data_IF_220781093163
#
_entry.id   IF_220781093163
#
_cell.length_a   1.000
_cell.length_b   1.000
_cell.length_c   1.000
_cell.angle_alpha   90.00
_cell.angle_beta   90.00
_cell.angle_gamma   90.00
#
_symmetry.space_group_name_H-M   'P 1'
#
loop_
_entity.id
_entity.type
_entity.pdbx_description
1 polymer ?
#
# COMPACT_ATOMS: atom_id res chain seq x y z
N UNK A 1 -13.79 8.13 18.79
CA UNK A 1 -14.12 8.38 17.73
C UNK A 1 -13.78 7.31 16.52
N UNK A 2 -14.48 6.79 16.00
CA UNK A 2 -14.57 5.48 15.05
C UNK A 2 -13.93 5.81 13.81
N UNK A 3 -12.91 6.00 13.37
CA UNK A 3 -12.41 6.30 11.78
C UNK A 3 -13.17 6.07 10.85
N UNK A 4 -13.70 6.62 9.70
CA UNK A 4 -14.52 5.91 8.93
C UNK A 4 -14.15 5.52 7.79
N UNK A 5 -14.78 4.40 7.36
CA UNK A 5 -13.90 3.24 6.46
C UNK A 5 -13.39 4.29 5.36
N UNK A 6 -13.90 5.60 4.75
CA UNK A 6 -13.80 6.75 3.71
C UNK A 6 -12.42 6.82 4.22
N UNK A 7 -12.33 7.59 5.49
CA UNK A 7 -10.90 8.24 5.57
C UNK A 7 -9.84 7.13 5.95
N UNK A 8 -9.96 6.20 6.22
CA UNK A 8 -8.81 4.79 6.00
C UNK A 8 -8.51 5.17 4.45
N UNK A 9 -9.42 4.52 3.84
CA UNK A 9 -9.21 4.65 1.90
C UNK A 9 -8.28 6.05 1.58
N UNK A 10 -8.75 6.92 2.28
CA UNK A 10 -8.10 8.60 1.54
C UNK A 10 -6.98 8.72 2.03
N UNK A 11 -6.67 7.82 3.49
CA UNK A 11 -5.38 8.18 4.30
C UNK A 11 -4.50 7.05 3.36
N UNK A 12 -5.07 6.15 3.44
CA UNK A 12 -4.73 4.98 2.57
C UNK A 12 -3.56 4.93 1.06
N UNK A 13 -4.13 5.92 0.35
CA UNK A 13 -4.31 6.67 -1.01
C UNK A 13 -3.44 7.30 -0.81
N UNK A 14 -3.31 8.05 0.18
CA UNK A 14 -1.69 9.48 0.43
C UNK A 14 -0.85 8.47 0.65
N UNK A 15 -0.58 7.44 1.47
CA UNK A 15 0.47 6.87 1.92
C UNK A 15 0.96 6.36 0.76
N UNK A 16 0.04 5.33 0.03
CA UNK A 16 0.95 4.66 -1.05
C UNK A 16 1.15 5.96 -2.11
N UNK A 17 0.51 7.05 -2.77
CA UNK A 17 1.25 8.00 -3.28
C UNK A 17 2.42 8.42 -3.01
N UNK A 18 2.94 9.31 -1.13
CA UNK A 18 4.14 9.11 -0.93
C UNK A 18 4.95 8.49 -0.86
N UNK A 19 4.76 7.38 -0.51
CA UNK A 19 6.08 6.20 0.15
C UNK A 19 5.46 5.15 -0.91
N UNK A 20 4.86 4.77 -1.68
CA UNK A 20 4.57 3.38 -2.50
C UNK A 20 4.66 3.84 -3.90
N UNK A 21 4.47 4.78 -4.07
CA UNK A 21 4.85 5.19 -5.81
C UNK A 21 6.30 5.18 -6.40
N UNK A 22 7.06 5.97 -5.48
CA UNK A 22 8.59 5.98 -5.54
C UNK A 22 9.23 4.36 -5.54
N UNK A 23 8.70 3.55 -4.94
CA UNK A 23 9.13 2.00 -4.89
C UNK A 23 8.92 1.51 -6.45
N UNK A 24 8.07 2.00 -7.37
CA UNK A 24 7.23 1.22 -8.66
C UNK A 24 8.55 0.94 -9.26
N UNK A 25 9.84 2.36 -9.21
CA UNK A 25 11.17 1.44 -9.84
C UNK A 25 11.99 0.34 -9.79
N UNK A 26 11.72 -0.16 -8.16
CA UNK A 26 12.95 -1.29 -7.90
C UNK A 26 12.26 -1.82 -7.37
N UNK A 27 11.33 -1.89 -6.80
CA UNK A 27 10.49 -3.06 -6.07
C UNK A 27 8.99 -3.38 -6.68
N UNK A 28 9.08 -3.30 -7.96
CA UNK A 28 7.52 -3.72 -8.73
C UNK A 28 7.46 -5.37 -8.16
N UNK A 29 6.05 -5.28 -8.18
CA UNK A 29 5.10 -6.47 -7.88
C UNK A 29 5.79 -7.20 -6.26
N UNK A 30 6.52 -6.69 -5.59
CA UNK A 30 7.08 -6.92 -4.03
C UNK A 30 5.58 -6.66 -3.14
N UNK A 31 5.73 -6.58 -2.21
CA UNK A 31 4.87 -6.04 -1.37
C UNK A 31 5.56 -5.35 -0.53
N UNK A 32 4.40 -3.95 0.37
CA UNK A 32 5.08 -2.98 1.31
C UNK A 32 4.35 -2.98 2.35
N UNK A 33 4.73 -2.49 3.79
CA UNK A 33 3.73 -2.09 4.49
C UNK A 33 4.34 -0.58 5.07
N UNK A 34 3.33 0.38 5.23
CA UNK A 34 3.59 1.83 5.35
C UNK A 34 2.96 2.31 6.29
N UNK A 35 3.73 2.71 7.40
CA UNK A 35 2.91 3.31 8.80
C UNK A 35 2.57 4.57 8.37
N UNK A 36 1.97 5.19 9.24
CA UNK A 36 1.31 7.18 9.35
C UNK A 36 2.75 7.68 9.53
N UNK A 37 3.49 7.23 9.72
CA UNK A 37 4.60 7.91 10.10
C UNK A 37 5.93 7.82 9.33
N UNK A 38 5.44 6.75 8.19
CA UNK A 38 6.04 6.78 6.94
C UNK A 38 7.60 5.49 7.17
N UNK A 39 7.31 5.07 8.35
CA UNK A 39 8.35 3.52 8.74
C UNK A 39 7.37 2.53 7.41
N UNK A 40 8.42 1.70 6.94
CA UNK A 40 7.98 0.68 6.00
C UNK A 40 8.67 -0.53 6.10
N UNK A 41 8.26 -1.70 5.55
CA UNK A 41 8.76 -2.97 5.92
C UNK A 41 7.93 -3.27 3.99
N UNK A 42 9.36 -4.06 3.44
CA UNK A 42 9.04 -4.21 2.13
C UNK A 42 9.68 -6.05 2.16
N UNK A 43 8.87 -7.11 1.38
CA UNK A 43 9.05 -8.17 0.89
C UNK A 43 8.64 -8.85 -0.62
N UNK A 44 9.02 -10.18 -0.16
CA UNK A 44 8.27 -10.82 -1.56
C UNK A 44 6.94 -11.19 -1.44
N UNK A 45 6.11 -11.13 -0.57
CA UNK A 45 5.44 -11.75 0.18
C UNK A 45 4.61 -10.83 0.59
N UNK A 46 3.15 -10.76 0.70
CA UNK A 46 2.07 -10.29 2.07
C UNK A 46 2.53 -11.11 3.22
N UNK A 47 2.27 -12.33 3.45
CA UNK A 47 2.18 -12.71 4.43
C UNK A 47 3.91 -12.29 5.20
N UNK A 48 5.26 -12.31 4.71
CA UNK A 48 6.42 -12.00 5.60
C UNK A 48 6.02 -10.20 5.55
N UNK A 49 6.23 -9.57 4.80
CA UNK A 49 5.62 -8.38 5.01
C UNK A 49 4.52 -8.20 6.58
N UNK A 50 3.88 -8.54 6.10
CA UNK A 50 2.63 -8.27 7.23
C UNK A 50 3.11 -9.12 8.55
N UNK A 51 3.83 -10.28 8.55
CA UNK A 51 4.50 -10.58 10.02
C UNK A 51 5.62 -9.70 10.47
N UNK A 52 6.47 -9.64 9.79
CA UNK A 52 7.82 -8.61 9.88
C UNK A 52 7.28 -7.07 10.28
N UNK A 53 6.32 -6.27 9.79
CA UNK A 53 5.87 -5.01 9.95
C UNK A 53 5.10 -5.54 11.56
N UNK A 54 4.69 -6.33 11.77
CA UNK A 54 3.73 -6.57 13.26
C UNK A 54 4.91 -6.79 13.92
N UNK A 55 5.85 -7.63 13.62
CA UNK A 55 6.67 -7.75 14.78
C UNK A 55 7.78 -7.04 14.78
N UNK A 56 8.27 -5.77 13.64
CA UNK A 56 8.86 -4.56 14.78
C UNK A 56 8.27 -3.54 14.69
N UNK A 57 6.70 -3.38 14.31
CA UNK A 57 6.35 -2.38 14.60
C UNK A 57 5.11 -2.46 15.68
N UNK A 58 4.23 -3.38 15.14
CA UNK A 58 3.19 -3.58 16.01
C UNK A 58 1.66 -3.12 15.03
N UNK A 59 0.38 -3.12 15.36
CA UNK A 59 -0.57 -3.00 14.60
C UNK A 59 -0.42 -1.27 13.79
N UNK A 60 -1.27 -0.93 12.72
CA UNK A 60 -1.07 0.19 12.07
C UNK A 60 -0.82 0.43 10.81
N UNK A 61 -0.09 -0.61 10.42
CA UNK A 61 0.15 -0.32 8.49
C UNK A 61 -0.46 -0.67 7.80
N UNK A 62 -0.56 0.10 6.91
CA UNK A 62 -1.10 0.04 5.78
C UNK A 62 -0.17 -1.35 4.27
N UNK A 63 -0.62 -2.37 4.08
CA UNK A 63 -0.32 -3.29 2.90
C UNK A 63 -0.57 -2.88 1.76
N UNK A 64 0.16 -3.01 0.70
CA UNK A 64 0.50 -2.54 -0.62
C UNK A 64 0.60 -3.21 -1.35
N UNK A 65 0.67 -3.84 -2.93
CA UNK A 65 1.34 -4.21 -4.01
C UNK A 65 2.04 -3.49 -4.54
N UNK A 66 3.12 -3.55 -4.69
CA UNK A 66 3.92 -1.72 -5.21
C UNK A 66 3.88 -2.89 -6.83
N UNK A 67 3.51 -1.31 -7.97
CA UNK A 67 3.24 -1.18 -9.29
C UNK A 67 2.29 -2.18 -9.82
N UNK A 68 1.41 -2.77 -9.05
CA UNK A 68 -0.10 -3.24 -9.55
C UNK A 68 -0.89 -2.01 -8.75
N UNK A 69 -0.97 -0.85 -10.17
CA UNK A 69 -2.15 -0.45 -10.19
C UNK A 69 -3.27 -0.76 -10.96
N UNK A 70 -3.88 -1.75 -10.86
CA UNK A 70 -5.35 -1.84 -11.73
C UNK A 70 -6.18 -0.42 -11.74
N UNK A 71 -5.55 0.01 -12.70
CA UNK A 71 -5.93 1.23 -13.89
C UNK A 71 -6.75 0.88 -14.86
N UNK A 72 -7.73 -0.01 -14.55
CA UNK A 72 -8.47 -0.85 -15.64
C UNK A 72 -9.19 0.60 -15.74
N UNK A 73 -9.40 1.10 -16.84
CA UNK A 73 -10.15 2.15 -17.24
C UNK A 73 -10.78 0.96 -18.19
N UNK A 74 -11.81 0.53 -17.66
CA UNK A 74 -12.89 -0.13 -18.70
C UNK A 74 -12.94 0.64 -20.31
N UNK A 75 -12.62 0.01 -20.86
CA UNK A 75 -13.03 0.73 -22.56
C UNK A 75 -14.60 1.46 -22.52
N UNK A 76 -14.69 2.69 -21.81
CA UNK A 76 -15.80 3.62 -22.49
C UNK A 76 -15.11 4.24 -23.56
N UNK A 77 -15.57 3.58 -24.83
CA UNK A 77 -16.02 4.36 -26.15
C UNK A 77 -16.10 3.68 -27.16
N UNK A 78 -17.12 2.67 -27.20
CA UNK A 78 -17.96 3.29 -28.32
C UNK A 78 -18.10 3.04 -29.99
N UNK A 79 -18.48 1.87 -30.59
CA UNK A 79 -18.83 2.07 -31.92
C UNK A 79 -20.21 1.61 -31.79
#
# INVERSE_FOLDING_TARGET
MAVSNQELMEQADSLYKQYGRPLEQEHWGEFVAIFTDGRMVLGPTLLAVSEEALAKFGKGSFVFKVGVKAVGKWRSTIH
#
